data_IF_022380663344
#
_entry.id   IF_022380663344
#
_cell.length_a   1.000
_cell.length_b   1.000
_cell.length_c   1.000
_cell.angle_alpha   90.00
_cell.angle_beta   90.00
_cell.angle_gamma   90.00
#
_symmetry.space_group_name_H-M   'P 1'
#
loop_
_entity.id
_entity.type
_entity.pdbx_description
1 polymer ?
#
# COMPACT_ATOMS: atom_id res chain seq x y z
N UNK A 1 -51.98 -21.99 0.95
CA UNK A 1 -51.62 -21.42 1.71
C UNK A 1 -49.91 -21.38 2.21
N UNK A 2 -49.29 -20.59 2.58
CA UNK A 2 -47.43 -20.73 2.72
C UNK A 2 -48.03 -21.22 4.65
N UNK A 3 -47.64 -22.66 4.79
CA UNK A 3 -47.37 -23.57 5.67
C UNK A 3 -45.72 -23.54 6.35
N UNK A 4 -46.39 -23.80 7.71
CA UNK A 4 -45.17 -24.20 8.44
C UNK A 4 -43.67 -24.22 7.91
N UNK A 5 -43.13 -25.47 7.78
CA UNK A 5 -41.82 -25.50 6.99
C UNK A 5 -41.25 -24.08 6.20
N UNK A 6 -42.31 -24.23 5.34
CA UNK A 6 -41.40 -23.43 3.56
C UNK A 6 -41.58 -21.79 4.69
N UNK A 7 -42.56 -21.24 5.25
CA UNK A 7 -42.45 -19.92 6.05
C UNK A 7 -40.51 -20.49 6.77
N UNK A 8 -40.41 -20.74 7.59
CA UNK A 8 -39.05 -20.80 8.19
C UNK A 8 -38.42 -21.08 7.09
N UNK A 9 -38.23 -21.59 5.96
CA UNK A 9 -37.36 -22.03 5.07
C UNK A 9 -37.11 -20.15 4.38
N UNK A 10 -38.23 -19.27 3.88
CA UNK A 10 -38.51 -18.32 3.81
C UNK A 10 -37.75 -17.23 4.81
N UNK A 11 -38.39 -17.48 6.31
CA UNK A 11 -37.58 -16.57 7.34
C UNK A 11 -36.34 -17.12 7.60
N UNK A 12 -35.33 -18.02 7.51
CA UNK A 12 -34.18 -18.12 6.94
C UNK A 12 -33.17 -17.37 6.41
N UNK A 13 -33.96 -17.48 4.94
CA UNK A 13 -33.31 -16.98 3.54
C UNK A 13 -33.02 -15.40 3.86
N UNK A 14 -34.47 -14.79 4.67
CA UNK A 14 -34.54 -13.32 5.18
C UNK A 14 -32.98 -12.96 5.79
N UNK A 15 -33.06 -13.78 7.18
CA UNK A 15 -31.80 -13.42 7.65
C UNK A 15 -30.24 -13.81 7.25
N UNK A 16 -30.69 -14.58 6.46
CA UNK A 16 -29.09 -14.96 5.71
C UNK A 16 -28.64 -13.74 5.16
N UNK A 17 -29.86 -13.51 4.26
CA UNK A 17 -29.55 -12.39 3.06
C UNK A 17 -29.45 -11.30 3.75
N UNK A 18 -29.86 -10.75 4.82
CA UNK A 18 -29.96 -9.52 5.75
C UNK A 18 -28.03 -9.36 6.63
N UNK A 19 -28.01 -10.73 7.32
CA UNK A 19 -26.42 -10.88 7.73
C UNK A 19 -25.80 -10.88 6.22
N UNK A 20 -25.75 -11.25 5.25
CA UNK A 20 -24.71 -11.17 4.08
C UNK A 20 -24.50 -9.70 3.96
N UNK A 21 -25.70 -9.31 3.53
CA UNK A 21 -25.31 -7.77 3.46
C UNK A 21 -25.10 -7.00 4.36
N UNK A 22 -25.18 -6.99 5.60
CA UNK A 22 -24.74 -6.39 6.92
C UNK A 22 -22.91 -6.83 6.47
N UNK A 23 -22.91 -7.81 6.29
CA UNK A 23 -21.12 -8.36 6.90
C UNK A 23 -20.28 -7.81 4.92
N UNK A 24 -21.12 -7.91 3.76
CA UNK A 24 -20.62 -7.48 2.54
C UNK A 24 -20.66 -5.94 3.08
N UNK A 25 -21.39 -5.24 3.51
CA UNK A 25 -22.09 -3.32 3.40
C UNK A 25 -20.40 -2.93 4.65
N UNK A 26 -20.28 -3.79 5.38
CA UNK A 26 -18.93 -3.43 6.84
C UNK A 26 -18.14 -3.35 6.15
N UNK A 27 -17.30 -4.79 5.19
CA UNK A 27 -15.76 -4.72 4.74
C UNK A 27 -15.86 -3.71 3.68
N UNK A 28 -17.22 -3.44 3.10
CA UNK A 28 -17.07 -2.26 2.02
C UNK A 28 -16.88 -0.78 2.59
N UNK A 29 -17.60 -0.16 3.68
CA UNK A 29 -17.72 0.68 4.32
C UNK A 29 -16.68 0.90 5.14
N UNK A 30 -15.63 0.04 5.86
CA UNK A 30 -14.10 0.07 6.06
C UNK A 30 -13.41 0.19 5.25
N UNK A 31 -13.34 -0.30 3.75
CA UNK A 31 -12.50 0.21 2.50
C UNK A 31 -12.88 1.78 2.53
N UNK A 32 -14.12 2.11 1.95
CA UNK A 32 -14.12 3.03 1.94
C UNK A 32 -13.92 4.67 2.99
N UNK A 33 -14.12 4.10 4.51
CA UNK A 33 -13.31 5.19 5.19
C UNK A 33 -12.22 5.31 5.09
N UNK A 34 -11.26 4.47 4.49
CA UNK A 34 -9.59 4.85 4.28
C UNK A 34 -9.48 5.46 3.38
N UNK A 35 -10.17 5.50 2.08
CA UNK A 35 -10.20 6.60 1.09
C UNK A 35 -11.23 8.09 1.34
N UNK A 36 -11.05 7.87 2.42
CA UNK A 36 -12.49 9.41 2.28
C UNK A 36 -10.65 10.86 2.96
N UNK A 37 -11.09 11.82 2.45
CA UNK A 37 -10.36 12.77 2.41
C UNK A 37 -9.84 12.54 3.85
N UNK A 38 -8.62 13.14 4.45
CA UNK A 38 -8.54 14.19 5.74
C UNK A 38 -9.32 15.28 6.25
N UNK A 39 -8.42 15.64 7.17
CA UNK A 39 -8.53 17.03 7.50
C UNK A 39 -8.15 18.63 6.30
N UNK A 40 -7.36 18.07 5.60
CA UNK A 40 -6.90 18.81 4.62
C UNK A 40 -7.30 18.73 3.15
N UNK A 41 -8.63 17.97 2.69
CA UNK A 41 -9.33 17.61 2.03
C UNK A 41 -8.88 16.65 0.89
N UNK A 42 -7.63 15.77 1.32
CA UNK A 42 -6.79 14.72 0.84
C UNK A 42 -6.81 13.56 1.05
N UNK A 43 -7.11 12.29 0.39
CA UNK A 43 -6.56 10.96 0.71
C UNK A 43 -4.82 10.73 0.58
N UNK A 44 -5.03 9.70 1.16
CA UNK A 44 -3.60 9.14 1.41
C UNK A 44 -3.22 8.87 -0.24
N UNK A 45 -3.95 8.77 -1.20
CA UNK A 45 -3.82 8.55 -2.05
C UNK A 45 -3.29 9.63 -3.26
N UNK A 46 -4.29 10.31 -3.08
CA UNK A 46 -3.89 11.93 -3.35
C UNK A 46 -2.48 12.70 -2.78
N UNK A 47 -2.12 12.43 -1.70
CA UNK A 47 -0.84 12.69 -1.72
C UNK A 47 -0.04 11.36 -2.15
N UNK A 48 0.21 10.54 -1.80
CA UNK A 48 1.01 9.51 -3.02
C UNK A 48 1.69 10.06 -4.60
N UNK A 49 -0.03 10.36 -4.85
CA UNK A 49 0.28 10.97 -6.26
C UNK A 49 1.06 12.42 -6.43
N UNK A 50 0.93 13.42 -5.29
CA UNK A 50 1.72 14.63 -5.15
C UNK A 50 2.65 14.61 -5.23
N UNK A 51 3.63 13.56 -4.00
CA UNK A 51 4.31 13.06 -3.72
C UNK A 51 5.34 12.57 -4.92
N UNK A 52 4.68 11.80 -5.59
CA UNK A 52 5.44 11.31 -7.08
C UNK A 52 5.82 12.62 -8.19
N UNK A 53 4.75 12.90 -8.43
CA UNK A 53 4.57 14.02 -9.09
C UNK A 53 6.25 15.35 -8.86
N UNK A 54 5.62 15.89 -7.89
CA UNK A 54 6.65 16.76 -7.39
C UNK A 54 7.88 16.08 -7.84
N UNK A 55 8.25 14.74 -7.16
CA UNK A 55 9.75 14.29 -7.20
C UNK A 55 10.09 13.82 -8.59
N UNK A 56 8.84 13.38 -9.87
CA UNK A 56 9.70 12.77 -10.92
C UNK A 56 10.95 13.48 -11.38
N UNK A 57 11.40 14.84 -11.25
CA UNK A 57 12.24 15.04 -11.80
C UNK A 57 13.44 14.64 -11.05
N UNK A 58 13.65 14.74 -9.83
CA UNK A 58 14.51 14.37 -8.72
C UNK A 58 15.25 12.42 -9.10
N UNK A 59 14.34 11.71 -10.07
CA UNK A 59 14.59 10.60 -10.48
C UNK A 59 16.20 10.48 -11.68
N UNK A 60 17.06 9.70 -10.99
CA UNK A 60 17.55 9.22 -12.53
C UNK A 60 17.59 7.71 -12.53
N UNK A 61 17.92 6.97 -13.80
CA UNK A 61 17.49 6.44 -14.14
C UNK A 61 18.38 4.74 -13.57
N UNK A 62 18.79 5.02 -12.64
CA UNK A 62 19.51 3.85 -11.91
C UNK A 62 18.78 3.68 -10.81
N UNK A 63 18.21 4.87 -10.08
CA UNK A 63 16.86 4.14 -8.81
C UNK A 63 15.83 4.22 -8.87
N UNK A 64 15.80 4.55 -10.53
CA UNK A 64 14.32 3.80 -11.18
C UNK A 64 14.40 2.34 -11.23
N UNK A 65 15.44 2.15 -11.73
CA UNK A 65 15.91 0.59 -11.91
C UNK A 65 15.91 -0.33 -10.74
N UNK A 66 16.39 0.53 -9.52
CA UNK A 66 16.50 -0.37 -8.20
C UNK A 66 15.22 -0.90 -7.56
N UNK A 67 14.13 0.85 -7.65
CA UNK A 67 12.90 0.25 -7.56
C UNK A 67 12.25 -0.74 -8.29
N UNK A 68 12.16 -0.77 -9.60
CA UNK A 68 11.64 -2.07 -10.25
C UNK A 68 12.27 -3.30 -10.13
N UNK A 69 13.65 -3.14 -9.80
CA UNK A 69 14.18 -4.32 -8.43
C UNK A 69 13.65 -4.68 -7.50
N UNK A 70 13.20 -3.98 -6.69
CA UNK A 70 12.70 -3.98 -5.49
C UNK A 70 11.22 -4.19 -5.79
N UNK A 71 10.62 -4.03 -6.54
CA UNK A 71 9.81 -4.74 -6.19
C UNK A 71 8.87 -6.01 -7.45
N UNK A 72 10.17 -6.13 -7.62
CA UNK A 72 10.27 -7.56 -8.25
C UNK A 72 9.34 -8.97 -7.91
N UNK A 73 9.59 -8.87 -6.75
CA UNK A 73 8.90 -10.11 -5.99
C UNK A 73 7.36 -9.67 -5.88
N UNK A 74 6.72 -8.65 -5.93
CA UNK A 74 5.42 -8.39 -5.52
C UNK A 74 4.39 -8.96 -7.12
N UNK A 75 3.83 -9.90 -7.19
CA UNK A 75 2.96 -10.17 -8.08
C UNK A 75 2.44 -9.51 -9.21
N UNK A 76 2.36 -9.41 -10.09
CA UNK A 76 2.62 -8.50 -11.58
C UNK A 76 0.90 -7.85 -10.79
N UNK A 77 0.05 -8.37 -11.27
CA UNK A 77 -1.25 -7.63 -10.67
C UNK A 77 -1.07 -6.71 -9.97
N UNK A 78 -0.37 -6.55 -8.28
CA UNK A 78 -0.24 -5.73 -7.20
C UNK A 78 1.18 -4.69 -7.62
N UNK A 79 1.84 -5.12 -8.98
CA UNK A 79 3.29 -4.09 -8.73
C UNK A 79 3.34 -3.06 -9.34
N UNK A 80 1.98 -2.40 -9.95
CA UNK A 80 2.16 -1.20 -9.88
C UNK A 80 1.68 -0.14 -8.93
N UNK A 81 0.91 -0.59 -7.88
CA UNK A 81 0.60 -0.51 -6.96
C UNK A 81 1.57 0.13 -5.95
N UNK A 82 2.11 -1.01 -5.70
CA UNK A 82 3.18 -1.19 -4.72
C UNK A 82 3.97 -0.42 -5.48
N UNK A 83 4.26 -0.47 -6.42
CA UNK A 83 5.80 0.78 -6.87
C UNK A 83 5.80 2.32 -6.52
N UNK A 84 3.63 2.65 -7.11
CA UNK A 84 3.45 3.34 -6.59
C UNK A 84 3.72 4.13 -5.60
N UNK A 85 3.21 3.08 -4.52
CA UNK A 85 3.02 3.56 -3.02
C UNK A 85 4.42 3.47 -2.80
N UNK A 86 5.30 3.11 -3.14
CA UNK A 86 6.73 3.35 -2.59
C UNK A 86 7.62 4.41 -3.00
N UNK A 87 7.23 4.77 -4.01
CA UNK A 87 7.84 6.04 -4.94
C UNK A 87 7.17 7.14 -4.57
N UNK A 88 5.87 6.96 -3.89
CA UNK A 88 5.09 7.93 -3.41
C UNK A 88 5.74 8.60 -1.42
N UNK A 89 6.02 7.30 -1.69
CA UNK A 89 7.32 7.26 0.25
C UNK A 89 8.20 8.18 0.32
N UNK A 90 9.08 7.77 -1.15
CA UNK A 90 10.33 8.32 -1.48
C UNK A 90 10.15 9.54 -1.57
N UNK A 91 9.02 10.27 -2.63
CA UNK A 91 8.34 11.57 -2.70
C UNK A 91 8.84 12.01 -1.26
N UNK A 92 8.07 11.79 -0.63
CA UNK A 92 7.58 12.22 0.66
C UNK A 92 8.94 12.52 1.61
N UNK A 93 9.60 11.58 1.44
CA UNK A 93 10.92 11.71 1.99
C UNK A 93 11.76 12.51 1.62
N UNK A 94 12.33 12.83 -0.01
CA UNK A 94 12.93 13.87 -0.61
C UNK A 94 12.06 15.08 -0.79
N UNK A 95 11.31 15.48 -0.64
CA UNK A 95 10.59 16.68 -0.24
C UNK A 95 10.73 17.26 1.12
N UNK A 96 10.43 16.30 2.03
CA UNK A 96 10.88 16.39 3.69
C UNK A 96 12.75 16.44 3.71
N UNK A 97 13.64 16.39 3.27
CA UNK A 97 15.19 16.65 3.62
C UNK A 97 15.37 17.31 2.55
N UNK A 98 14.71 18.04 1.28
CA UNK A 98 14.78 19.14 0.58
C UNK A 98 16.00 18.51 -0.18
N UNK A 99 16.11 17.25 -0.38
CA UNK A 99 17.40 16.91 -1.86
C UNK A 99 16.74 17.09 -3.34
N UNK A 100 17.86 16.81 -3.79
CA UNK A 100 18.34 17.79 -5.12
C UNK A 100 17.54 16.69 -6.24
N UNK A 101 18.58 15.26 -5.33
CA UNK A 101 18.69 14.05 -6.17
C UNK A 101 17.71 13.35 -5.72
N UNK A 102 17.19 12.25 -5.90
CA UNK A 102 17.05 10.77 -5.59
C UNK A 102 17.98 9.99 -5.31
N UNK A 103 18.69 9.28 -3.95
CA UNK A 103 19.82 8.55 -4.45
C UNK A 103 19.11 7.05 -3.94
N UNK A 104 20.35 5.83 -3.73
CA UNK A 104 19.84 4.48 -3.02
C UNK A 104 19.80 4.54 -1.83
N UNK A 105 20.22 5.46 -0.91
CA UNK A 105 19.39 5.53 0.36
C UNK A 105 18.13 5.88 0.66
N UNK A 106 17.67 6.93 -0.06
CA UNK A 106 16.27 7.13 0.26
C UNK A 106 15.13 5.81 -0.70
N UNK A 107 15.76 5.33 -1.99
CA UNK A 107 15.04 4.53 -2.37
C UNK A 107 15.00 3.44 -1.17
N UNK A 108 16.07 3.16 -0.34
CA UNK A 108 15.85 1.68 0.50
C UNK A 108 15.16 2.40 1.45
N UNK A 109 15.47 3.34 2.28
CA UNK A 109 14.29 3.77 3.41
C UNK A 109 12.82 3.81 2.63
N UNK A 110 12.77 4.45 1.89
CA UNK A 110 11.56 4.84 1.48
C UNK A 110 10.73 3.49 1.08
N UNK A 111 11.40 2.33 0.30
CA UNK A 111 11.24 0.74 0.54
C UNK A 111 10.65 -0.13 1.53
N UNK A 112 11.62 0.22 2.68
CA UNK A 112 11.40 -0.09 4.38
C UNK A 112 9.66 0.22 4.62
N UNK A 113 10.11 2.12 5.05
CA UNK A 113 8.93 2.53 5.22
C UNK A 113 7.49 2.04 5.02
N UNK A 114 7.56 2.27 3.32
CA UNK A 114 6.35 1.69 2.92
C UNK A 114 5.53 0.56 2.68
N UNK A 115 6.91 -0.55 3.56
CA UNK A 115 6.06 -1.84 3.10
C UNK A 115 5.86 -2.36 4.95
N UNK A 116 3.92 -2.83 4.18
CA UNK A 116 3.69 -3.19 5.71
C UNK A 116 4.60 -4.10 6.58
N UNK A 117 4.44 -4.06 7.82
CA UNK A 117 5.69 -4.87 8.82
C UNK A 117 4.95 -6.25 8.72
N UNK A 118 3.90 -6.96 8.38
CA UNK A 118 3.41 -8.55 8.24
C UNK A 118 4.60 -9.16 6.90
N UNK A 119 5.30 -8.17 5.99
CA UNK A 119 5.51 -8.46 4.81
C UNK A 119 6.96 -8.05 4.84
N UNK A 120 7.52 -7.74 5.85
CA UNK A 120 8.94 -7.40 5.85
C UNK A 120 9.82 -8.29 5.80
N UNK A 121 9.16 -9.87 6.43
CA UNK A 121 9.62 -10.97 5.77
C UNK A 121 10.40 -11.06 4.36
N UNK A 122 9.66 -10.56 3.45
CA UNK A 122 10.16 -10.69 1.80
C UNK A 122 11.07 -9.82 1.26
N UNK A 123 10.98 -8.50 2.15
CA UNK A 123 11.40 -7.42 2.44
C UNK A 123 13.00 -7.74 2.98
N UNK A 124 12.84 -7.69 3.89
CA UNK A 124 14.51 -8.56 4.23
C UNK A 124 15.15 -9.43 3.71
N UNK A 125 14.37 -10.34 2.77
CA UNK A 125 14.91 -11.72 1.87
C UNK A 125 15.21 -10.86 0.56
N UNK A 126 14.86 -9.89 0.23
CA UNK A 126 15.12 -9.21 -0.71
C UNK A 126 16.62 -8.39 -1.19
N UNK A 127 16.64 -7.53 0.14
CA UNK A 127 17.64 -6.47 0.63
C UNK A 127 18.70 -7.59 0.88
N UNK A 128 18.67 -8.83 1.88
CA UNK A 128 19.75 -9.52 1.74
C UNK A 128 20.14 -10.04 0.46
N UNK A 129 19.58 -10.60 -0.12
CA UNK A 129 19.75 -11.11 -2.05
C UNK A 129 20.79 -10.14 -2.41
N UNK A 130 20.47 -8.70 -2.14
CA UNK A 130 20.81 -7.82 -2.74
C UNK A 130 22.65 -7.11 -2.19
N UNK A 131 22.74 -7.78 -1.06
CA UNK A 131 24.01 -7.33 -0.29
C UNK A 131 23.96 -6.07 0.60
N UNK A 132 22.81 -5.80 0.67
CA UNK A 132 22.46 -4.05 1.10
C UNK A 132 22.97 -4.46 2.87
N UNK A 133 23.63 -3.47 3.70
CA UNK A 133 23.82 -3.56 4.63
C UNK A 133 22.67 -2.85 5.34
N UNK A 134 21.94 -3.78 6.03
CA UNK A 134 19.99 -3.72 7.07
C UNK A 134 20.97 -3.09 8.13
N UNK A 135 21.96 -3.24 8.86
CA UNK A 135 22.57 -2.39 10.18
C UNK A 135 22.14 -0.82 9.87
N UNK A 136 22.38 -0.25 8.77
CA UNK A 136 22.00 1.26 8.41
C UNK A 136 20.22 1.56 8.66
N UNK A 137 19.67 0.55 8.61
CA UNK A 137 18.40 0.96 8.87
C UNK A 137 17.00 -0.07 9.82
N UNK A 138 17.79 -0.47 10.74
CA UNK A 138 17.73 -1.14 11.98
C UNK A 138 16.47 -0.42 12.88
N UNK A 139 16.30 0.85 13.02
CA UNK A 139 15.62 1.37 13.41
C UNK A 139 14.27 1.73 12.85
N UNK A 140 14.35 1.23 11.48
CA UNK A 140 13.24 1.25 10.79
C UNK A 140 12.20 0.43 10.52
N UNK A 141 12.37 -0.71 10.86
CA UNK A 141 11.79 -2.41 11.24
C UNK A 141 10.52 -2.32 12.16
#
# INVERSE_FOLDING_TARGET
MLEGWFLWFILFWIVVMAGSFAIGGFFMFRKFLKRMPKQDGRSDMDWEEYYVEKTAHLWKQDEKLLLDDLVSPVPELFRDVARQKIAGKIGELALKEKVIQINEDLVIRGYIMATPKRDHKFLRKKLNEKQIDMARYNELF
#
